data_IF_963905696945
#
_entry.id   IF_963905696945
#
_cell.length_a   1.000
_cell.length_b   1.000
_cell.length_c   1.000
_cell.angle_alpha   90.00
_cell.angle_beta   90.00
_cell.angle_gamma   90.00
#
_symmetry.space_group_name_H-M   'P 1'
#
loop_
_entity.id
_entity.type
_entity.pdbx_description
1 polymer ?
#
# COMPACT_ATOMS: atom_id res chain seq x y z
N UNK A 1 26.32 -35.04 59.64
CA UNK A 1 25.74 -33.84 60.26
C UNK A 1 26.51 -32.78 59.44
N UNK A 2 25.35 -32.03 58.60
CA UNK A 2 25.86 -30.79 58.27
C UNK A 2 26.93 -30.65 57.37
N UNK A 3 27.51 -29.62 55.99
CA UNK A 3 26.55 -28.59 55.38
C UNK A 3 26.99 -28.36 54.10
N UNK A 4 25.79 -28.06 53.36
CA UNK A 4 26.21 -27.17 52.04
C UNK A 4 25.93 -25.33 52.21
N UNK A 5 26.54 -24.91 51.56
CA UNK A 5 26.32 -24.14 50.33
C UNK A 5 27.52 -23.58 49.12
N UNK A 6 27.61 -24.09 47.68
CA UNK A 6 27.98 -23.43 46.99
C UNK A 6 26.43 -22.72 45.89
N UNK A 7 25.49 -23.26 46.20
CA UNK A 7 24.36 -22.48 45.58
C UNK A 7 24.47 -21.33 45.71
N UNK A 8 24.45 -20.84 45.38
CA UNK A 8 23.64 -19.19 45.12
C UNK A 8 24.40 -17.93 44.12
N UNK A 9 25.08 -18.67 43.47
CA UNK A 9 25.41 -17.50 42.19
C UNK A 9 25.09 -17.97 40.51
N UNK A 10 23.90 -19.00 40.35
CA UNK A 10 23.48 -19.37 39.17
C UNK A 10 21.97 -19.25 38.84
N UNK A 11 21.59 -18.22 39.75
CA UNK A 11 20.31 -17.71 39.89
C UNK A 11 20.21 -16.07 39.48
N UNK A 12 20.85 -15.48 38.67
CA UNK A 12 20.31 -14.22 38.36
C UNK A 12 20.65 -13.52 37.11
N UNK A 13 21.20 -14.64 36.12
CA UNK A 13 21.08 -13.96 34.25
C UNK A 13 19.92 -15.14 34.20
N UNK A 14 19.53 -15.70 34.75
CA UNK A 14 17.81 -16.17 33.88
C UNK A 14 16.34 -15.21 34.34
N UNK A 15 16.60 -14.37 34.62
CA UNK A 15 16.14 -13.54 34.29
C UNK A 15 15.32 -12.07 33.82
N UNK A 16 16.31 -12.21 32.70
CA UNK A 16 15.48 -11.01 31.35
C UNK A 16 14.95 -12.08 30.76
N UNK A 17 13.99 -12.88 31.01
CA UNK A 17 12.87 -13.86 29.97
C UNK A 17 12.06 -12.57 29.69
N UNK A 18 11.92 -12.41 28.31
CA UNK A 18 11.16 -11.03 27.84
C UNK A 18 9.55 -11.14 28.14
N UNK A 19 9.33 -10.32 29.21
CA UNK A 19 7.96 -10.13 29.13
C UNK A 19 7.95 -9.08 27.66
N UNK A 20 8.18 -9.74 26.76
CA UNK A 20 7.24 -8.94 25.68
C UNK A 20 5.99 -9.28 26.00
N UNK A 21 5.28 -8.40 26.16
CA UNK A 21 3.86 -8.73 25.53
C UNK A 21 3.71 -7.90 24.14
N UNK A 22 4.05 -9.00 23.49
CA UNK A 22 3.61 -8.78 22.16
C UNK A 22 2.09 -8.67 22.43
N UNK A 23 1.42 -7.60 22.79
CA UNK A 23 0.07 -6.84 22.68
C UNK A 23 -0.33 -7.19 21.07
N UNK A 24 -0.71 -7.95 20.32
CA UNK A 24 -1.41 -8.69 19.06
C UNK A 24 -1.90 -7.74 18.90
N UNK A 25 -2.19 -6.47 18.45
CA UNK A 25 -3.57 -5.68 18.11
C UNK A 25 -4.94 -6.81 17.81
N UNK A 26 -5.52 -6.59 18.51
CA UNK A 26 -6.91 -7.40 18.68
C UNK A 26 -7.72 -7.34 16.85
N UNK A 27 -7.95 -8.41 16.33
CA UNK A 27 -7.91 -8.27 14.86
C UNK A 27 -8.55 -7.33 14.50
N UNK A 28 -8.67 -6.37 13.26
CA UNK A 28 -9.41 -5.18 12.93
C UNK A 28 -10.96 -5.78 11.85
N UNK A 29 -11.93 -6.18 12.37
CA UNK A 29 -13.19 -6.41 12.09
C UNK A 29 -13.01 -5.93 10.37
N UNK A 30 -12.79 -6.69 9.47
CA UNK A 30 -12.73 -5.91 8.38
C UNK A 30 -14.17 -5.35 7.52
N UNK A 31 -15.47 -5.92 8.19
CA UNK A 31 -16.47 -5.46 8.22
C UNK A 31 -16.72 -3.87 8.86
N UNK A 32 -17.78 -3.04 8.06
CA UNK A 32 -18.35 -2.14 8.82
C UNK A 32 -19.89 -2.53 9.23
N UNK A 33 -20.55 -2.81 10.20
CA UNK A 33 -21.32 -3.63 10.81
C UNK A 33 -22.49 -2.42 10.99
N UNK A 34 -22.84 -1.29 10.90
CA UNK A 34 -23.52 -0.31 11.60
C UNK A 34 -23.77 0.32 10.47
N UNK A 35 -24.78 1.24 9.86
CA UNK A 35 -25.06 1.63 9.19
C UNK A 35 -24.37 3.01 9.60
N UNK A 36 -24.56 3.95 8.53
CA UNK A 36 -24.19 5.77 8.85
C UNK A 36 -25.91 6.17 9.74
N UNK A 37 -25.14 7.05 10.53
CA UNK A 37 -26.24 7.84 10.89
C UNK A 37 -27.18 8.64 10.53
N UNK A 38 -28.51 8.27 10.47
CA UNK A 38 -29.56 9.12 9.88
C UNK A 38 -30.24 8.81 8.05
N UNK A 39 -30.30 7.48 8.34
CA UNK A 39 -30.51 6.63 7.29
C UNK A 39 -32.20 6.25 7.40
N UNK A 40 -32.78 6.47 6.02
CA UNK A 40 -33.79 6.13 5.95
C UNK A 40 -34.65 4.77 6.35
N UNK A 41 -35.43 3.96 7.09
CA UNK A 41 -35.62 2.53 7.52
C UNK A 41 -35.22 1.64 6.79
N UNK A 42 -35.85 1.97 5.37
CA UNK A 42 -35.79 1.35 3.89
C UNK A 42 -33.70 1.14 3.46
N UNK A 43 -33.10 2.10 3.60
CA UNK A 43 -31.81 1.97 3.43
C UNK A 43 -31.02 1.33 4.53
N UNK A 44 -31.55 1.30 5.69
CA UNK A 44 -30.64 0.82 7.01
C UNK A 44 -30.73 -0.74 6.70
N UNK A 45 -32.36 -1.11 6.12
CA UNK A 45 -32.77 -2.62 6.05
C UNK A 45 -31.70 -3.14 5.05
N UNK A 46 -31.47 -2.09 3.71
CA UNK A 46 -30.63 -2.88 2.77
C UNK A 46 -29.13 -2.76 3.15
N UNK A 47 -28.57 -1.87 4.08
CA UNK A 47 -27.62 -1.78 4.35
C UNK A 47 -27.05 -3.31 4.94
N UNK A 48 -28.12 -3.50 6.19
CA UNK A 48 -28.26 -5.09 7.13
C UNK A 48 -28.80 -6.34 6.30
N UNK A 49 -29.27 -6.40 4.99
CA UNK A 49 -29.27 -7.30 4.45
C UNK A 49 -28.21 -7.80 3.44
N UNK A 50 -26.94 -6.65 2.90
CA UNK A 50 -26.28 -6.89 2.12
C UNK A 50 -25.20 -7.10 3.19
N UNK A 51 -25.28 -6.76 4.53
CA UNK A 51 -24.17 -7.52 5.28
C UNK A 51 -24.78 -8.77 5.43
N UNK A 52 -25.72 -9.01 5.92
CA UNK A 52 -25.81 -10.49 6.46
C UNK A 52 -25.87 -11.26 5.36
N UNK A 53 -26.19 -11.15 4.10
CA UNK A 53 -25.81 -12.15 2.88
C UNK A 53 -24.38 -12.25 2.02
N UNK A 54 -23.35 -10.96 2.80
CA UNK A 54 -21.83 -11.50 2.69
C UNK A 54 -21.45 -12.19 4.37
N UNK A 55 -22.07 -12.41 5.34
CA UNK A 55 -21.51 -13.50 6.41
C UNK A 55 -22.42 -14.47 6.11
N UNK A 56 -23.24 -14.73 5.12
CA UNK A 56 -23.50 -16.07 5.07
C UNK A 56 -23.27 -16.79 3.79
N UNK A 57 -22.01 -16.00 3.26
CA UNK A 57 -21.19 -16.71 2.28
C UNK A 57 -21.79 -16.27 0.77
N UNK A 58 -22.70 -15.59 0.61
CA UNK A 58 -23.59 -15.15 -0.92
C UNK A 58 -22.68 -13.81 -1.65
N UNK A 59 -21.73 -13.64 -1.58
CA UNK A 59 -21.34 -12.75 -2.03
C UNK A 59 -21.78 -12.34 -3.33
N UNK A 60 -22.65 -12.78 -4.09
CA UNK A 60 -22.72 -12.33 -5.62
C UNK A 60 -24.82 -11.29 -5.12
N UNK A 61 -25.06 -11.86 -3.85
CA UNK A 61 -25.96 -11.42 -3.40
C UNK A 61 -25.78 -9.97 -2.56
N UNK A 62 -24.98 -9.87 -1.94
CA UNK A 62 -24.48 -9.17 -1.32
C UNK A 62 -23.47 -7.78 -1.93
N UNK A 63 -23.15 -8.08 -2.89
CA UNK A 63 -22.99 -7.02 -4.22
C UNK A 63 -23.93 -6.80 -4.78
N UNK A 64 -24.93 -7.11 -4.86
CA UNK A 64 -25.88 -6.43 -5.89
C UNK A 64 -26.56 -5.68 -4.48
N UNK A 65 -26.77 -6.37 -3.61
CA UNK A 65 -27.52 -4.97 -2.40
C UNK A 65 -26.77 -4.26 -2.11
N UNK A 66 -25.52 -4.08 -1.76
CA UNK A 66 -24.29 -2.84 -1.85
C UNK A 66 -24.55 -2.20 -3.20
N UNK A 67 -24.25 -2.80 -4.12
CA UNK A 67 -24.76 -1.74 -5.59
C UNK A 67 -25.92 -0.92 -5.57
N UNK A 68 -26.88 -1.23 -5.23
CA UNK A 68 -28.01 -0.91 -5.10
C UNK A 68 -28.54 0.25 -3.79
N UNK A 69 -27.38 0.17 -2.11
CA UNK A 69 -27.31 0.77 -1.46
C UNK A 69 -26.25 2.28 -1.51
N UNK A 70 -25.36 2.15 -2.47
CA UNK A 70 -24.32 2.77 -2.45
C UNK A 70 -24.98 4.18 -3.70
N UNK A 71 -26.16 3.20 -4.89
CA UNK A 71 -27.08 4.12 -5.61
C UNK A 71 -27.76 5.03 -5.34
N UNK A 72 -28.23 5.17 -3.68
CA UNK A 72 -28.69 6.04 -3.36
C UNK A 72 -28.03 6.85 -2.02
N UNK A 73 -26.65 5.92 -1.80
CA UNK A 73 -25.81 6.71 -0.83
C UNK A 73 -24.36 6.61 -1.44
N UNK A 74 -24.11 7.48 -1.92
CA UNK A 74 -23.09 7.16 -2.88
C UNK A 74 -21.72 8.14 -2.27
N UNK A 75 -22.09 8.48 -1.20
CA UNK A 75 -20.58 9.19 -0.30
C UNK A 75 -20.95 8.01 0.84
N UNK A 76 -21.10 6.57 1.32
CA UNK A 76 -21.24 5.66 1.68
C UNK A 76 -19.75 4.97 1.89
N UNK A 77 -18.71 5.85 2.44
CA UNK A 77 -17.15 4.77 2.60
C UNK A 77 -17.42 3.51 3.18
N UNK A 78 -18.47 3.12 4.21
CA UNK A 78 -19.19 1.95 4.65
C UNK A 78 -19.54 1.05 3.37
N UNK A 79 -20.44 1.56 2.90
CA UNK A 79 -20.71 0.49 2.09
C UNK A 79 -19.84 0.37 0.66
N UNK A 80 -19.14 1.37 0.44
CA UNK A 80 -17.99 0.64 -0.49
C UNK A 80 -16.80 0.15 0.36
N UNK A 81 -16.86 0.30 1.09
CA UNK A 81 -15.65 -1.05 1.87
C UNK A 81 -16.39 -2.52 2.17
N UNK A 82 -17.39 -2.34 2.36
CA UNK A 82 -18.15 -3.62 2.58
C UNK A 82 -18.28 -4.26 1.20
N UNK A 83 -18.71 -3.49 -0.19
CA UNK A 83 -18.76 -3.82 -1.30
C UNK A 83 -17.77 -4.58 -1.64
N UNK A 84 -16.36 -4.07 -1.11
CA UNK A 84 -14.80 -4.28 -1.75
C UNK A 84 -14.57 -5.50 -0.99
N UNK A 85 -15.13 -6.00 -0.15
CA UNK A 85 -15.08 -7.05 0.92
C UNK A 85 -15.85 -8.17 0.41
N UNK A 86 -17.12 -7.69 -0.50
CA UNK A 86 -17.98 -8.69 -1.32
C UNK A 86 -17.78 -9.12 -2.57
N UNK A 87 -16.95 -8.74 -3.13
CA UNK A 87 -15.66 -8.36 -4.41
C UNK A 87 -14.60 -9.59 -3.91
N UNK A 88 -14.22 -8.92 -2.86
CA UNK A 88 -12.99 -10.06 -2.27
C UNK A 88 -13.21 -11.34 -2.25
N UNK A 89 -14.48 -11.64 -1.57
CA UNK A 89 -14.76 -13.15 -0.92
C UNK A 89 -15.57 -13.66 -2.01
N UNK A 90 -16.00 -12.74 -3.18
CA UNK A 90 -15.94 -13.58 -4.83
C UNK A 90 -15.01 -13.19 -5.42
N UNK A 91 -13.68 -13.40 -5.41
CA UNK A 91 -12.33 -13.66 -6.07
C UNK A 91 -12.27 -12.38 -6.86
N UNK A 92 -13.11 -11.73 -7.05
CA UNK A 92 -13.30 -10.45 -7.81
C UNK A 92 -11.86 -9.19 -6.95
N UNK A 93 -10.49 -9.55 -7.48
CA UNK A 93 -9.66 -9.03 -6.89
C UNK A 93 -9.57 -7.18 -7.05
N UNK A 94 -9.44 -7.33 -8.66
CA UNK A 94 -9.74 -5.91 -9.32
C UNK A 94 -10.73 -4.93 -8.62
N UNK A 95 -11.80 -5.42 -8.61
CA UNK A 95 -13.17 -4.44 -7.98
C UNK A 95 -13.28 -4.14 -6.70
N UNK A 96 -12.71 -5.58 -6.06
CA UNK A 96 -12.66 -4.93 -4.36
C UNK A 96 -11.78 -3.91 -3.97
N UNK A 97 -10.27 -3.80 -5.01
CA UNK A 97 -9.16 -3.07 -4.59
C UNK A 97 -9.83 -1.67 -5.36
N UNK A 98 -10.76 -1.48 -6.20
CA UNK A 98 -11.54 -0.12 -6.61
C UNK A 98 -12.13 0.22 -5.52
N UNK A 99 -13.33 -0.69 -5.20
CA UNK A 99 -14.33 -0.48 -3.84
C UNK A 99 -13.85 0.48 -2.64
N UNK A 100 -12.36 -0.45 -2.18
CA UNK A 100 -11.00 0.22 -1.09
C UNK A 100 -10.36 1.40 -1.68
N UNK A 101 -9.97 2.14 -2.62
CA UNK A 101 -9.82 2.79 -3.08
C UNK A 101 -10.77 3.87 -2.88
N UNK A 102 -12.32 3.83 -3.21
CA UNK A 102 -13.40 5.00 -2.90
C UNK A 102 -13.50 4.51 -1.59
N UNK A 103 -13.44 4.08 -0.97
CA UNK A 103 -14.25 4.30 0.34
C UNK A 103 -12.88 4.77 1.27
N UNK A 104 -11.27 4.52 0.58
CA UNK A 104 -10.37 5.73 1.45
C UNK A 104 -10.47 7.09 0.81
N UNK A 105 -10.95 7.06 -0.44
CA UNK A 105 -10.49 8.69 -0.93
C UNK A 105 -11.82 9.44 0.25
N UNK A 106 -13.11 8.76 0.20
CA UNK A 106 -14.06 9.10 0.94
C UNK A 106 -13.82 9.19 2.86
N UNK A 107 -12.74 8.28 3.51
CA UNK A 107 -12.66 8.66 4.42
C UNK A 107 -11.00 7.89 4.32
N UNK A 108 -9.73 9.00 4.47
CA UNK A 108 -8.45 8.33 4.09
C UNK A 108 -7.44 7.83 5.56
N UNK A 109 -8.36 8.34 6.51
CA UNK A 109 -7.66 7.96 7.77
C UNK A 109 -8.32 6.57 8.29
N UNK A 110 -9.06 6.44 8.37
CA UNK A 110 -9.57 5.04 8.54
C UNK A 110 -8.43 3.80 8.45
N UNK A 111 -8.06 3.24 9.23
CA UNK A 111 -7.24 1.91 9.37
C UNK A 111 -7.66 0.82 8.80
N UNK A 112 -9.30 0.39 9.09
CA UNK A 112 -9.60 -0.92 8.48
C UNK A 112 -9.58 -0.60 6.97
N UNK A 113 -10.01 0.32 6.33
CA UNK A 113 -9.96 0.53 5.14
C UNK A 113 -8.68 0.26 4.37
N UNK A 114 -7.46 1.08 5.13
CA UNK A 114 -6.26 0.65 4.71
C UNK A 114 -5.68 -0.82 5.10
N UNK A 115 -5.91 -1.48 6.00
CA UNK A 115 -5.50 -3.03 6.01
C UNK A 115 -6.37 -3.87 5.15
N UNK A 116 -7.53 -3.29 4.90
CA UNK A 116 -8.10 -4.30 3.21
C UNK A 116 -7.88 -4.03 2.30
N UNK A 117 -6.93 -2.74 1.82
CA UNK A 117 -6.43 -1.97 0.43
C UNK A 117 -5.69 -2.83 1.00
N UNK A 118 -4.42 -2.91 2.05
CA UNK A 118 -2.91 -3.47 1.79
C UNK A 118 -3.01 -4.84 2.01
N UNK A 119 -4.31 -5.63 2.37
CA UNK A 119 -4.58 -7.15 2.41
C UNK A 119 -4.69 -7.60 0.35
N UNK A 120 -5.67 -7.08 0.24
CA UNK A 120 -5.80 -7.33 -1.38
C UNK A 120 -4.59 -6.90 -2.19
N UNK A 121 -4.03 -5.36 -1.98
CA UNK A 121 -2.56 -5.68 -2.75
C UNK A 121 -1.58 -6.76 -2.79
N UNK A 122 -1.97 -6.80 -1.43
CA UNK A 122 -0.67 -8.07 -1.56
C UNK A 122 -1.36 -9.27 -1.51
N UNK A 123 -2.25 -9.45 -1.79
CA UNK A 123 -2.98 -11.01 -2.62
C UNK A 123 -2.72 -10.80 -3.95
N UNK A 124 -2.87 -9.89 -4.79
CA UNK A 124 -2.37 -9.35 -6.13
C UNK A 124 -0.91 -9.86 -6.20
N UNK A 125 -0.45 -9.21 -5.31
CA UNK A 125 1.84 -8.79 -5.57
C UNK A 125 1.64 -10.94 -5.38
N UNK A 126 1.52 -11.59 -4.86
CA UNK A 126 1.65 -13.48 -4.78
C UNK A 126 1.19 -13.84 -6.33
N UNK A 127 -0.06 -13.31 -6.45
CA UNK A 127 -0.89 -14.08 -7.81
C UNK A 127 0.09 -13.19 -8.54
N UNK A 128 1.05 -12.05 -8.76
CA UNK A 128 1.95 -11.52 -9.71
C UNK A 128 3.34 -12.71 -9.85
N UNK A 129 3.83 -12.42 -8.84
CA UNK A 129 4.52 -13.08 -8.08
C UNK A 129 4.91 -15.00 -9.28
N UNK A 130 3.75 -15.28 -8.71
CA UNK A 130 3.82 -16.91 -9.56
C UNK A 130 3.59 -16.76 -10.64
N UNK A 131 2.85 -15.47 -11.40
CA UNK A 131 3.11 -15.22 -12.81
C UNK A 131 4.03 -14.93 -13.40
N UNK A 132 5.07 -14.91 -12.64
CA UNK A 132 6.73 -13.99 -12.75
C UNK A 132 6.28 -12.63 -13.47
N UNK A 133 5.37 -11.55 -12.97
CA UNK A 133 5.44 -10.38 -13.56
C UNK A 133 5.65 -9.50 -12.12
N UNK A 134 6.60 -9.39 -12.68
CA UNK A 134 7.77 -8.79 -10.98
C UNK A 134 7.32 -7.45 -10.96
N UNK A 135 7.02 -7.00 -12.16
CA UNK A 135 7.20 -5.17 -12.71
C UNK A 135 6.23 -4.71 -11.58
N UNK A 136 4.86 -5.58 -11.61
CA UNK A 136 3.63 -5.35 -11.42
C UNK A 136 3.30 -5.42 -10.09
N UNK A 137 3.68 -6.48 -10.00
CA UNK A 137 3.99 -6.41 -8.17
C UNK A 137 5.09 -6.05 -7.50
N UNK A 138 6.01 -4.90 -8.19
CA UNK A 138 6.36 -3.96 -7.36
C UNK A 138 5.86 -3.06 -7.30
N UNK A 139 4.55 -2.81 -8.42
CA UNK A 139 3.88 -1.22 -8.62
C UNK A 139 2.88 -1.46 -7.23
N UNK A 140 2.64 -2.59 -7.25
CA UNK A 140 1.24 -3.21 -5.89
C UNK A 140 2.22 -2.80 -4.79
N UNK A 141 3.55 -3.18 -4.66
CA UNK A 141 4.05 -3.31 -3.30
C UNK A 141 4.40 -1.87 -2.69
N UNK A 142 4.46 -0.88 -4.02
CA UNK A 142 4.89 0.59 -3.85
C UNK A 142 3.75 0.96 -3.01
N UNK A 143 2.34 0.72 -3.26
CA UNK A 143 1.25 0.91 -3.54
C UNK A 143 1.24 0.58 -1.60
N UNK A 144 1.27 -0.48 -1.49
CA UNK A 144 1.23 -1.10 0.12
C UNK A 144 1.97 -0.48 0.36
N UNK A 145 3.63 0.38 0.10
CA UNK A 145 4.71 1.25 1.18
C UNK A 145 3.70 2.54 1.42
N UNK A 146 3.37 2.54 0.67
CA UNK A 146 2.51 4.14 0.73
C UNK A 146 1.13 4.17 2.10
N UNK A 147 0.63 2.92 1.55
CA UNK A 147 -0.49 2.76 2.92
C UNK A 147 0.46 1.70 4.08
N UNK A 148 1.62 2.19 4.50
CA UNK A 148 2.07 1.35 5.69
C UNK A 148 2.67 2.45 6.42
N UNK A 149 2.55 2.25 7.69
CA UNK A 149 3.44 3.10 8.36
C UNK A 149 5.19 3.07 8.75
N UNK A 150 5.66 3.58 9.00
CA UNK A 150 7.48 3.93 8.77
C UNK A 150 7.87 2.40 9.63
N UNK A 151 7.65 2.26 10.41
CA UNK A 151 8.06 1.10 11.07
C UNK A 151 7.63 -0.31 10.36
N UNK A 152 7.03 -0.15 9.08
CA UNK A 152 6.88 -1.53 8.27
C UNK A 152 6.71 -1.15 6.61
N UNK A 153 7.54 0.26 6.33
CA UNK A 153 7.73 0.78 5.06
C UNK A 153 9.12 -0.52 4.56
N UNK A 154 10.19 0.23 5.55
CA UNK A 154 11.37 -0.35 5.33
C UNK A 154 11.10 -1.95 4.67
N UNK A 155 10.50 -3.26 5.75
CA UNK A 155 10.25 -4.26 5.30
C UNK A 155 9.35 -4.58 3.52
N UNK A 156 8.77 -4.06 3.43
CA UNK A 156 7.93 -3.78 1.81
C UNK A 156 9.03 -2.90 0.85
N UNK A 157 10.00 -2.04 1.63
CA UNK A 157 11.33 -2.02 1.01
C UNK A 157 11.82 -3.34 0.12
N UNK A 158 12.28 -3.63 1.08
CA UNK A 158 12.93 -5.41 1.12
C UNK A 158 12.30 -6.33 0.41
N UNK A 159 11.04 -6.58 0.03
CA UNK A 159 10.47 -7.34 -0.56
C UNK A 159 10.10 -6.76 -2.27
N UNK A 160 10.42 -5.45 -2.47
CA UNK A 160 11.09 -4.52 -3.27
C UNK A 160 12.20 -4.89 -4.42
N UNK A 161 13.38 -5.18 -3.37
CA UNK A 161 14.55 -4.90 -3.49
C UNK A 161 14.37 -6.70 -4.30
N UNK A 162 13.31 -7.59 -3.49
CA UNK A 162 14.17 -9.42 -3.62
C UNK A 162 13.23 -9.16 -5.05
N UNK A 163 12.38 -8.16 -5.41
CA UNK A 163 11.71 -8.94 -6.73
C UNK A 163 12.60 -7.83 -7.92
N UNK A 164 13.23 -7.09 -7.55
CA UNK A 164 14.43 -6.45 -8.42
C UNK A 164 15.51 -6.99 -9.05
N UNK A 165 15.75 -8.32 -7.62
CA UNK A 165 16.13 -9.17 -8.04
C UNK A 165 16.28 -10.50 -8.70
N UNK A 166 14.64 -10.68 -8.55
CA UNK A 166 14.60 -11.91 -9.63
C UNK A 166 14.24 -11.17 -11.12
N UNK A 167 14.06 -9.64 -11.53
CA UNK A 167 14.19 -9.17 -12.30
C UNK A 167 15.44 -9.56 -13.21
N UNK A 168 16.43 -8.89 -12.10
CA UNK A 168 17.92 -9.01 -12.83
C UNK A 168 18.22 -10.37 -13.54
N UNK A 169 17.95 -11.51 -12.71
CA UNK A 169 18.14 -12.77 -12.87
C UNK A 169 17.52 -13.49 -14.68
N UNK A 170 16.36 -12.51 -14.90
CA UNK A 170 16.03 -12.49 -15.82
C UNK A 170 16.40 -11.86 -17.09
N UNK A 171 17.17 -10.88 -16.62
CA UNK A 171 17.78 -9.58 -17.41
C UNK A 171 19.23 -10.90 -17.67
N UNK A 172 20.37 -11.28 -17.04
CA UNK A 172 20.84 -12.23 -17.03
C UNK A 172 20.55 -13.27 -18.05
N UNK A 173 20.01 -14.32 -17.80
CA UNK A 173 19.02 -14.82 -18.32
C UNK A 173 19.04 -14.71 -20.40
N UNK A 174 18.56 -13.21 -20.45
CA UNK A 174 18.32 -12.68 -21.93
C UNK A 174 19.53 -12.19 -22.20
N UNK A 175 20.85 -11.91 -21.52
CA UNK A 175 22.05 -10.98 -21.93
C UNK A 175 22.24 -10.61 -23.16
N UNK A 176 21.17 -9.81 -23.54
CA UNK A 176 21.54 -8.67 -24.09
C UNK A 176 21.43 -7.23 -23.73
N UNK A 177 22.27 -6.51 -24.23
CA UNK A 177 22.55 -4.58 -23.89
C UNK A 177 21.28 -3.87 -23.65
N UNK A 178 20.36 -4.37 -24.62
CA UNK A 178 18.85 -3.50 -24.33
C UNK A 178 18.19 -4.05 -22.91
N UNK A 179 18.29 -5.03 -22.72
CA UNK A 179 17.64 -5.28 -21.19
C UNK A 179 18.19 -5.10 -20.13
N UNK A 180 20.02 -4.93 -20.10
CA UNK A 180 20.61 -4.53 -18.90
C UNK A 180 20.59 -2.98 -18.97
N UNK A 181 20.80 -2.29 -20.00
CA UNK A 181 20.36 -0.80 -20.06
C UNK A 181 18.42 -0.28 -19.82
N UNK A 182 17.45 -1.54 -20.13
CA UNK A 182 16.56 -1.28 -19.51
C UNK A 182 16.00 -1.37 -17.86
N UNK A 183 16.52 -2.58 -17.25
CA UNK A 183 17.31 -2.57 -16.24
C UNK A 183 17.61 -1.33 -15.49
N UNK A 184 18.85 -0.97 -15.67
CA UNK A 184 19.48 -0.10 -15.00
C UNK A 184 18.41 1.53 -15.24
N UNK A 185 18.02 1.98 -16.22
CA UNK A 185 17.33 2.45 -15.87
C UNK A 185 15.51 2.82 -15.64
N UNK A 186 15.51 1.79 -14.93
CA UNK A 186 14.16 1.59 -13.73
C UNK A 186 14.88 1.52 -12.19
N UNK A 187 16.16 0.58 -12.47
CA UNK A 187 16.79 0.14 -10.70
C UNK A 187 18.14 0.87 -11.16
N UNK A 188 18.21 1.85 -10.93
CA UNK A 188 19.46 2.82 -11.10
C UNK A 188 20.31 2.69 -9.80
N UNK A 189 19.33 2.58 -8.63
CA UNK A 189 20.20 2.35 -7.50
C UNK A 189 19.87 1.26 -6.58
N UNK A 190 19.54 0.01 -7.71
CA UNK A 190 19.59 -1.52 -7.12
C UNK A 190 20.73 -1.56 -6.19
N UNK A 191 21.31 -1.98 -4.73
CA UNK A 191 22.07 -1.84 -4.30
C UNK A 191 23.02 -3.16 -4.54
N UNK A 192 22.40 -4.18 -5.09
CA UNK A 192 23.59 -5.46 -5.89
C UNK A 192 23.72 -5.74 -6.77
N UNK A 193 22.17 -5.41 -7.77
CA UNK A 193 23.01 -5.78 -9.24
C UNK A 193 22.76 -4.87 -10.05
N UNK A 194 22.88 -3.40 -9.54
CA UNK A 194 23.05 -2.07 -10.91
C UNK A 194 24.98 -2.29 -11.55
N UNK A 195 26.06 -2.32 -10.07
CA UNK A 195 26.79 -2.07 -10.97
C UNK A 195 26.93 -4.05 -11.65
N UNK A 196 26.67 -4.55 -11.53
CA UNK A 196 26.82 -6.02 -12.19
C UNK A 196 25.95 -5.26 -14.01
N UNK A 197 25.37 -4.73 -13.94
CA UNK A 197 24.62 -4.33 -15.11
C UNK A 197 25.28 -3.63 -16.26
N UNK A 198 25.61 -2.31 -15.09
CA UNK A 198 27.20 -1.39 -15.59
C UNK A 198 28.28 -2.45 -16.12
N UNK A 199 28.68 -3.21 -15.49
CA UNK A 199 29.81 -3.93 -16.01
C UNK A 199 29.52 -4.69 -17.04
N UNK A 200 28.12 -6.15 -17.39
CA UNK A 200 27.54 -5.98 -18.57
C UNK A 200 27.62 -5.31 -19.78
N UNK A 201 27.23 -4.12 -19.33
CA UNK A 201 26.74 -3.13 -21.00
C UNK A 201 28.17 -2.82 -21.25
N UNK A 202 29.17 -2.68 -20.48
CA UNK A 202 30.35 -2.37 -20.84
C UNK A 202 30.36 -3.14 -21.61
N UNK A 203 31.14 -4.36 -21.53
CA UNK A 203 31.71 -5.51 -21.99
C UNK A 203 30.56 -5.80 -23.81
N UNK A 204 29.62 -5.57 -23.50
CA UNK A 204 28.35 -5.90 -24.54
C UNK A 204 28.37 -4.97 -25.60
N UNK A 205 28.48 -3.51 -25.43
CA UNK A 205 29.05 -2.34 -26.12
C UNK A 205 30.14 -2.57 -26.83
N UNK A 206 30.46 -2.41 -28.32
CA UNK A 206 31.22 -2.69 -29.23
C UNK A 206 32.83 -1.70 -28.44
N UNK A 207 33.62 -2.31 -28.43
CA UNK A 207 34.49 -1.03 -28.00
C UNK A 207 34.66 -0.30 -29.54
N UNK A 208 34.30 0.54 -29.83
CA UNK A 208 35.24 1.41 -30.43
C UNK A 208 36.50 1.39 -30.09
N UNK A 209 37.62 0.18 -31.31
CA UNK A 209 39.11 0.40 -30.88
C UNK A 209 38.85 1.95 -31.69
N UNK A 210 39.79 2.94 -31.18
CA UNK A 210 40.15 3.69 -32.45
C UNK A 210 40.58 3.54 -33.17
N UNK A 211 40.33 3.53 -34.50
CA UNK A 211 40.79 3.51 -35.76
C UNK A 211 42.12 4.35 -35.73
N UNK A 212 43.44 4.06 -35.33
CA UNK A 212 44.59 4.57 -35.52
C UNK A 212 44.73 5.90 -36.42
N UNK A 213 44.40 7.28 -36.00
CA UNK A 213 45.09 7.95 -36.85
C UNK A 213 46.42 7.72 -37.16
N UNK A 214 46.36 7.13 -38.16
CA UNK A 214 47.93 6.80 -38.35
C UNK A 214 48.65 8.02 -38.95
N UNK A 215 49.23 8.58 -38.02
CA UNK A 215 49.84 9.83 -38.64
C UNK A 215 50.18 9.96 -39.94
N UNK A 216 49.78 10.77 -40.51
CA UNK A 216 50.43 10.82 -42.11
C UNK A 216 51.61 11.00 -42.15
N UNK A 217 52.24 9.83 -42.84
CA UNK A 217 54.12 10.27 -42.96
C UNK A 217 54.27 11.06 -43.78
N UNK A 218 54.45 12.21 -44.08
CA UNK A 218 55.17 13.09 -44.60
C UNK A 218 55.81 12.29 -44.79
N UNK A 219 56.43 12.77 -46.96
CA UNK A 219 57.60 12.61 -47.49
C UNK A 219 58.97 12.70 -46.94
N UNK A 220 59.51 12.21 -46.13
CA UNK A 220 60.82 11.67 -45.58
C UNK A 220 61.66 11.19 -47.13
N UNK A 221 62.30 12.29 -47.59
CA UNK A 221 63.14 11.90 -48.79
C UNK A 221 63.90 11.09 -48.64
N UNK A 222 64.64 9.58 -49.45
CA UNK A 222 65.14 8.79 -49.10
C UNK A 222 66.83 9.45 -49.94
N UNK A 223 67.57 9.08 -49.11
CA UNK A 223 69.02 9.91 -49.08
C UNK A 223 69.29 8.79 -50.57
N UNK A 224 70.51 8.98 -51.22
CA UNK A 224 71.25 8.60 -51.81
C UNK A 224 71.92 6.97 -51.91
N UNK A 225 72.16 6.19 -52.70
CA UNK A 225 72.94 5.10 -52.49
C UNK A 225 74.25 5.05 -52.47
N UNK A 226 75.30 5.09 -51.27
CA UNK A 226 76.35 4.51 -51.23
C UNK A 226 77.26 5.02 -50.00
N UNK A 227 77.23 4.59 -48.85
CA UNK A 227 78.51 4.35 -48.13
C UNK A 227 78.42 3.08 -46.84
N UNK A 228 79.14 2.12 -47.05
CA UNK A 228 79.54 1.26 -46.03
C UNK A 228 80.17 2.06 -44.67
N UNK A 229 79.72 2.39 -43.55
CA UNK A 229 81.17 1.66 -42.16
C UNK A 229 80.30 0.67 -42.05
N UNK A 230 81.03 0.02 -40.88
CA UNK A 230 81.82 -1.27 -40.61
C UNK A 230 81.24 -1.27 -38.66
N UNK A 231 80.70 -2.38 -38.51
CA UNK A 231 80.58 -2.72 -37.52
C UNK A 231 80.48 -2.23 -35.99
N UNK A 232 79.99 -2.39 -34.99
CA UNK A 232 80.20 -3.12 -33.31
C UNK A 232 78.74 -2.37 -32.94
N UNK A 233 78.21 -3.63 -32.31
CA UNK A 233 78.46 -3.78 -30.85
C UNK A 233 77.14 -2.89 -29.87
N UNK A 234 76.29 -3.67 -30.29
CA UNK A 234 75.38 -4.07 -28.84
C UNK A 234 74.08 -4.96 -28.13
N UNK A 235 75.04 -5.68 -27.75
CA UNK A 235 73.97 -7.20 -27.54
C UNK A 235 73.48 -6.50 -25.90
N UNK A 236 72.38 -7.35 -26.04
CA UNK A 236 71.69 -7.50 -24.97
C UNK A 236 70.19 -7.56 -24.66
N UNK A 237 69.13 -8.62 -24.24
CA UNK A 237 68.96 -9.31 -23.71
C UNK A 237 67.52 -10.49 -23.69
N UNK A 238 67.66 -11.44 -24.24
CA UNK A 238 66.73 -12.17 -24.46
C UNK A 238 66.82 -13.03 -22.36
N UNK A 239 65.51 -12.54 -21.89
CA UNK A 239 65.10 -13.61 -20.72
C UNK A 239 64.03 -14.18 -20.38
N UNK A 240 63.78 -15.31 -21.16
CA UNK A 240 62.59 -16.24 -20.66
C UNK A 240 62.53 -16.32 -19.30
N UNK A 241 61.55 -15.99 -18.63
CA UNK A 241 61.18 -16.81 -16.97
C UNK A 241 60.87 -18.04 -16.78
N UNK A 242 61.28 -19.04 -16.42
CA UNK A 242 60.83 -20.37 -16.45
C UNK A 242 59.79 -20.95 -15.61
N UNK A 243 59.03 -21.71 -16.45
CA UNK A 243 57.97 -22.87 -15.76
C UNK A 243 58.46 -23.15 -14.52
N UNK A 244 57.37 -23.42 -13.18
CA UNK A 244 57.74 -23.77 -11.80
C UNK A 244 56.16 -25.34 -11.79
N UNK A 245 56.85 -25.94 -12.58
CA UNK A 245 55.51 -27.24 -11.63
C UNK A 245 56.18 -27.80 -10.81
N UNK A 246 55.61 -27.83 -9.31
CA UNK A 246 55.52 -28.83 -8.29
C UNK A 246 54.30 -29.75 -7.84
N UNK A 247 54.38 -30.84 -7.42
CA UNK A 247 53.51 -31.83 -7.24
C UNK A 247 53.00 -31.91 -6.27
N UNK A 248 51.77 -32.63 -6.09
CA UNK A 248 51.06 -33.62 -4.91
C UNK A 248 50.99 -33.11 -3.54
N UNK A 249 49.96 -32.59 -2.91
CA UNK A 249 48.87 -33.67 -2.24
C UNK A 249 48.72 -33.21 -0.68
N UNK A 250 47.79 -33.77 -0.31
CA UNK A 250 46.78 -34.91 -0.01
C UNK A 250 45.35 -34.30 0.27
N UNK A 251 44.46 -34.97 -0.47
CA UNK A 251 42.99 -35.08 0.23
C UNK A 251 42.33 -34.82 1.22
N UNK A 252 41.49 -33.88 0.97
CA UNK A 252 39.79 -33.86 1.64
C UNK A 252 39.12 -34.79 1.75
N UNK A 253 38.45 -35.61 3.05
CA UNK A 253 37.67 -36.15 2.77
C UNK A 253 36.07 -36.29 2.01
N UNK A 254 35.46 -37.04 1.56
CA UNK A 254 34.09 -36.61 0.92
C UNK A 254 32.89 -36.77 1.77
N UNK A 255 32.19 -36.08 1.09
CA UNK A 255 30.21 -35.44 2.61
C UNK A 255 30.20 -36.49 1.90
N UNK A 256 29.15 -37.54 2.94
CA UNK A 256 28.60 -38.60 3.01
C UNK A 256 27.07 -37.71 2.54
N UNK A 257 26.29 -37.94 1.52
CA UNK A 257 24.98 -38.13 1.22
C UNK A 257 24.34 -38.85 2.34
N UNK A 258 24.08 -38.28 3.75
CA UNK A 258 22.38 -38.82 4.04
C UNK A 258 21.04 -38.53 3.93
N UNK A 259 21.09 -39.76 2.79
CA UNK A 259 19.83 -40.66 2.40
C UNK A 259 18.90 -40.34 3.80
N UNK A 260 17.99 -39.76 3.95
CA UNK A 260 16.69 -39.88 5.21
C UNK A 260 15.79 -41.11 4.23
N UNK A 261 16.05 -42.62 5.18
CA UNK A 261 14.89 -43.75 4.86
C UNK A 261 13.93 -43.00 5.36
N UNK A 262 12.48 -43.09 4.70
CA UNK A 262 11.36 -43.22 5.01
C UNK A 262 10.90 -44.41 5.91
N UNK A 263 11.08 -44.65 7.03
CA UNK A 263 9.80 -45.59 8.09
C UNK A 263 8.94 -45.16 8.55
N UNK A 264 7.74 -46.30 7.88
CA UNK A 264 6.41 -45.70 8.47
C UNK A 264 6.84 -46.87 10.16
N UNK A 265 6.41 -46.50 11.18
CA UNK A 265 5.59 -47.42 11.83
C UNK A 265 4.07 -46.49 12.43
N UNK A 266 3.22 -47.27 12.44
CA UNK A 266 1.86 -46.78 13.25
C UNK A 266 1.48 -47.31 14.66
N UNK A 267 1.01 -46.16 15.12
CA UNK A 267 0.16 -46.74 16.43
C UNK A 267 -0.76 -45.64 16.60
N UNK A 268 -1.84 -45.96 16.58
CA UNK A 268 -3.50 -45.61 17.18
C UNK A 268 -3.80 -46.51 18.71
N UNK A 269 -5.08 -45.89 19.34
CA UNK A 269 -5.37 -44.43 19.09
C UNK A 269 -6.09 -44.17 20.32
N UNK A 270 -6.93 -42.89 20.82
CA UNK A 270 -7.46 -42.51 21.79
C UNK A 270 -7.76 -41.07 22.03
N UNK A 271 -8.81 -40.42 22.32
CA UNK A 271 -10.32 -41.07 22.52
C UNK A 271 -11.48 -40.26 22.21
N UNK A 272 -12.66 -40.48 21.77
CA UNK A 272 -13.50 -39.62 21.44
C UNK A 272 -14.19 -39.08 23.09
N UNK A 273 -14.05 -37.51 22.36
CA UNK A 273 -15.64 -36.96 23.35
C UNK A 273 -16.85 -36.24 22.46
N UNK A 274 -17.38 -37.38 22.14
CA UNK A 274 -19.09 -36.46 22.01
C UNK A 274 -19.59 -35.78 23.07
N UNK A 275 -20.06 -34.43 22.68
CA UNK A 275 -21.07 -33.95 23.16
C UNK A 275 -22.21 -33.43 22.25
N UNK A 276 -23.53 -34.32 23.12
CA UNK A 276 -24.24 -34.34 21.87
C UNK A 276 -25.06 -33.26 21.82
N UNK A 277 -25.81 -32.82 20.15
CA UNK A 277 -26.89 -32.22 20.40
C UNK A 277 -28.41 -33.19 20.08
N UNK A 278 -28.90 -32.08 20.69
CA UNK A 278 -30.27 -32.51 21.08
C UNK A 278 -31.38 -31.55 21.74
N UNK A 279 -32.00 -30.80 20.48
CA UNK A 279 -33.27 -30.15 20.82
C UNK A 279 -34.43 -30.11 19.53
N UNK A 280 -34.90 -31.04 18.89
CA UNK A 280 -36.27 -31.19 18.15
C UNK A 280 -37.50 -30.45 18.82
N UNK A 281 -38.20 -29.80 17.57
CA UNK A 281 -38.95 -29.20 17.00
C UNK A 281 -40.15 -29.48 18.32
N UNK A 282 -40.87 -28.76 19.00
CA UNK A 282 -42.33 -28.45 18.89
C UNK A 282 -43.40 -27.26 18.55
N UNK A 283 -44.28 -27.30 17.75
CA UNK A 283 -45.35 -26.87 16.86
C UNK A 283 -46.48 -26.41 17.90
N UNK A 284 -46.73 -24.92 18.18
CA UNK A 284 -48.04 -25.08 18.30
C UNK A 284 -48.29 -23.51 17.52
N UNK A 285 -49.54 -23.53 16.55
CA UNK A 285 -50.38 -22.61 16.16
C UNK A 285 -51.36 -21.49 16.81
N UNK A 286 -51.78 -20.40 16.34
CA UNK A 286 -53.08 -20.19 16.25
C UNK A 286 -53.25 -20.10 14.93
N UNK A 287 -54.26 -20.08 13.58
CA UNK A 287 -55.29 -19.97 13.67
C UNK A 287 -55.70 -18.79 13.05
N UNK A 288 -55.38 -18.39 11.82
CA UNK A 288 -56.51 -17.49 10.83
C UNK A 288 -57.85 -16.27 11.16
N UNK A 289 -57.65 -15.56 10.18
CA UNK A 289 -58.81 -14.78 9.78
C UNK A 289 -59.90 -14.09 10.32
N UNK A 290 -59.98 -12.59 10.60
CA UNK A 290 -61.09 -12.23 9.89
C UNK A 290 -61.32 -10.84 8.93
N UNK A 291 -61.92 -10.96 7.85
CA UNK A 291 -62.11 -10.12 6.57
C UNK A 291 -62.82 -9.89 6.84
N UNK A 292 -63.45 -8.58 6.72
CA UNK A 292 -64.57 -7.46 7.08
C UNK A 292 -64.04 -6.39 5.60
N UNK A 293 -64.09 -6.15 4.82
CA UNK A 293 -65.52 -5.24 3.97
C UNK A 293 -64.75 -3.65 3.60
N UNK A 294 -63.98 -3.53 2.35
CA UNK A 294 -64.18 -1.71 1.94
C UNK A 294 -65.57 -1.40 1.92
N UNK A 295 -65.80 0.13 1.65
CA UNK A 295 -66.31 0.35 0.83
C UNK A 295 -65.15 1.55 -0.24
N UNK A 296 -65.30 1.47 -2.11
CA UNK A 296 -64.81 2.27 -2.47
C UNK A 296 -65.70 3.69 -2.71
N UNK A 297 -64.92 5.10 -3.45
CA UNK A 297 -65.08 6.47 -2.79
C UNK A 297 -65.83 7.24 -3.46
N UNK A 298 -66.00 8.55 -3.20
CA UNK A 298 -66.76 9.60 -3.48
C UNK A 298 -66.24 10.93 -4.31
N UNK A 299 -66.11 11.15 -5.28
CA UNK A 299 -66.09 12.15 -6.16
C UNK A 299 -66.23 13.91 -5.95
N UNK A 300 -64.65 14.39 -6.55
CA UNK A 300 -65.12 15.76 -6.93
C UNK A 300 -65.56 17.01 -5.99
N UNK A 301 -64.86 17.89 -5.75
CA UNK A 301 -64.57 19.63 -6.26
C UNK A 301 -63.36 19.67 -6.52
N UNK A 302 -62.90 20.62 -7.80
CA UNK A 302 -61.80 21.33 -7.90
C UNK A 302 -62.66 22.58 -7.39
N UNK A 303 -61.67 23.61 -6.85
CA UNK A 303 -61.65 25.04 -7.92
C UNK A 303 -59.75 25.04 -8.53
N UNK A 304 -59.58 25.22 -9.83
CA UNK A 304 -59.26 26.41 -10.36
C UNK A 304 -57.48 26.92 -9.87
N UNK A 305 -56.69 26.63 -11.03
CA UNK A 305 -55.49 27.36 -11.75
C UNK A 305 -55.63 28.95 -11.70
N UNK A 306 -54.49 29.34 -11.49
CA UNK A 306 -54.00 30.77 -11.71
C UNK A 306 -52.55 30.81 -12.23
N UNK A 307 -52.27 31.83 -13.33
CA UNK A 307 -50.81 31.95 -13.85
C UNK A 307 -49.49 32.17 -13.44
N UNK A 308 -48.59 32.00 -13.83
CA UNK A 308 -47.49 32.11 -13.28
C UNK A 308 -46.38 33.49 -13.42
N UNK A 309 -45.66 33.41 -12.33
CA UNK A 309 -44.99 34.38 -12.26
C UNK A 309 -44.12 35.02 -13.22
N UNK A 310 -44.11 35.70 -13.93
CA UNK A 310 -43.10 36.48 -14.88
C UNK A 310 -41.81 36.87 -14.51
N UNK A 311 -40.90 35.84 -15.09
CA UNK A 311 -39.30 36.90 -15.39
C UNK A 311 -39.41 38.47 -15.61
N UNK A 312 -38.26 39.23 -14.72
CA UNK A 312 -38.25 40.52 -14.61
C UNK A 312 -37.10 40.46 -15.77
N UNK A 313 -37.17 41.43 -17.14
CA UNK A 313 -36.56 41.99 -17.87
C UNK A 313 -35.33 42.63 -17.71
N UNK A 314 -34.48 42.49 -18.57
CA UNK A 314 -32.80 43.32 -18.66
C UNK A 314 -33.75 44.77 -18.98
N UNK A 315 -33.00 46.46 -18.68
CA UNK A 315 -32.73 47.38 -19.05
C UNK A 315 -31.76 47.73 -18.39
N UNK A 316 -30.68 48.59 -20.17
CA UNK A 316 -29.62 48.80 -19.69
C UNK A 316 -29.25 49.90 -19.63
N UNK A 317 -28.16 50.33 -19.20
CA UNK A 317 -27.53 51.69 -19.24
C UNK A 317 -27.41 52.28 -17.60
N UNK A 318 -25.98 52.15 -17.20
CA UNK A 318 -25.51 53.57 -16.60
C UNK A 318 -23.60 52.95 -16.92
N UNK A 319 -22.96 53.56 -17.24
CA UNK A 319 -21.62 53.94 -17.53
C UNK A 319 -20.69 54.16 -16.24
N UNK A 320 -20.33 53.97 -15.03
CA UNK A 320 -19.60 54.29 -14.99
C UNK A 320 -18.02 53.49 -14.25
N UNK A 321 -17.21 54.93 -15.40
CA UNK A 321 -15.58 54.42 -15.38
C UNK A 321 -14.98 54.27 -13.88
N UNK A 322 -14.73 53.26 -13.25
CA UNK A 322 -13.74 52.95 -11.71
C UNK A 322 -12.27 52.38 -12.26
N UNK A 323 -11.37 53.33 -12.10
CA UNK A 323 -9.73 53.10 -12.53
C UNK A 323 -9.62 51.48 -11.42
N UNK A 324 -8.79 50.35 -12.40
CA UNK A 324 -8.08 49.10 -12.04
C UNK A 324 -7.17 49.82 -11.23
N UNK A 325 -7.19 49.50 -9.92
CA UNK A 325 -6.00 48.97 -8.77
C UNK A 325 -5.45 47.59 -9.04
N UNK A 326 -4.43 47.63 -9.86
CA UNK A 326 -3.38 46.60 -9.59
C UNK A 326 -3.51 46.26 -8.68
N UNK A 327 -3.55 44.68 -7.73
CA UNK A 327 -3.19 43.80 -6.92
C UNK A 327 -3.58 42.37 -7.27
N UNK A 328 -2.11 41.68 -7.10
CA UNK A 328 -1.56 40.23 -6.09
C UNK A 328 -2.75 39.52 -6.29
N UNK A 329 -2.58 38.58 -7.40
CA UNK A 329 -2.67 37.19 -6.97
C UNK A 329 -3.09 36.70 -5.85
N UNK A 330 -3.99 36.03 -5.49
CA UNK A 330 -4.18 35.26 -4.09
C UNK A 330 -2.98 33.99 -3.63
N UNK A 331 -2.17 34.87 -3.12
CA UNK A 331 -0.86 33.98 -2.30
C UNK A 331 -1.84 32.69 -1.20
N UNK A 332 -1.83 31.18 -2.13
CA UNK A 332 -2.25 30.29 -1.37
C UNK A 332 -1.42 30.61 0.12
N UNK A 333 -2.34 30.56 1.49
CA UNK A 333 -2.30 30.55 2.91
C UNK A 333 -1.05 29.69 3.26
N UNK A 334 -0.05 29.67 3.05
CA UNK A 334 1.30 28.65 4.01
C UNK A 334 0.80 28.60 5.01
N UNK A 335 0.99 26.94 5.51
CA UNK A 335 0.79 26.56 6.97
C UNK A 335 1.97 27.26 7.96
N UNK A 336 1.41 27.55 8.81
CA UNK A 336 2.40 28.54 10.11
C UNK A 336 3.10 27.78 11.01
N UNK A 337 2.63 26.18 11.09
CA UNK A 337 3.15 25.36 12.01
C UNK A 337 2.37 23.88 11.57
N UNK A 338 3.30 22.90 12.65
CA UNK A 338 2.52 21.52 12.19
C UNK A 338 2.10 20.84 13.70
N UNK A 339 1.58 20.23 13.72
CA UNK A 339 1.35 19.81 15.15
C UNK A 339 1.00 17.96 15.16
N UNK A 340 1.15 16.96 16.11
CA UNK A 340 0.93 15.83 16.35
C UNK A 340 -0.13 15.95 17.20
N UNK A 341 -0.85 14.84 16.90
CA UNK A 341 -2.65 14.41 17.52
C UNK A 341 -2.20 13.61 18.55
N UNK A 342 -2.08 13.64 19.92
CA UNK A 342 -2.26 13.06 21.29
C UNK A 342 -3.28 12.72 22.03
N UNK A 343 -4.65 12.23 21.31
CA UNK A 343 -5.98 11.86 21.54
C UNK A 343 -5.20 10.47 22.29
N UNK A 344 -6.69 10.32 23.34
CA UNK A 344 -5.70 8.80 23.98
C UNK A 344 -6.30 7.48 23.23
N UNK A 345 -7.69 7.22 22.83
CA UNK A 345 -8.11 6.00 22.51
C UNK A 345 -9.02 6.41 21.27
N UNK A 346 -9.58 7.54 21.11
CA UNK A 346 -10.22 7.94 20.01
C UNK A 346 -9.97 9.03 18.49
N UNK A 347 -10.15 8.55 17.68
CA UNK A 347 -9.57 9.79 16.71
C UNK A 347 -10.32 11.22 17.27
N UNK A 348 -9.76 12.52 16.78
CA UNK A 348 -9.42 13.75 16.89
C UNK A 348 -10.91 13.83 15.93
N UNK A 349 -11.94 14.34 16.24
CA UNK A 349 -12.85 15.21 15.38
C UNK A 349 -12.55 16.33 14.93
N UNK A 350 -12.37 16.08 13.32
CA UNK A 350 -12.18 17.83 12.73
C UNK A 350 -13.38 18.38 12.67
N UNK A 351 -13.73 20.01 12.92
CA UNK A 351 -15.55 20.48 12.45
C UNK A 351 -15.38 21.33 11.44
N UNK A 352 -16.06 21.97 11.05
CA UNK A 352 -16.52 23.01 10.29
C UNK A 352 -15.97 24.45 10.82
N UNK A 353 -16.45 24.60 12.08
CA UNK A 353 -16.39 25.94 12.55
C UNK A 353 -15.51 25.97 13.90
N UNK A 354 -14.86 26.33 14.76
CA UNK A 354 -14.14 26.58 16.01
C UNK A 354 -14.66 26.61 17.29
N UNK A 355 -16.33 25.47 17.20
CA UNK A 355 -16.94 25.32 18.35
C UNK A 355 -17.37 23.79 18.52
N UNK A 356 -17.11 23.59 19.74
CA UNK A 356 -18.06 21.72 20.02
C UNK A 356 -19.24 21.40 19.43
N UNK A 357 -19.76 22.79 18.86
CA UNK A 357 -21.18 21.91 18.47
C UNK A 357 -21.60 21.70 17.25
N UNK A 358 -20.59 22.35 16.23
CA UNK A 358 -20.49 21.98 15.23
C UNK A 358 -20.63 21.05 14.06
N UNK A 359 -21.14 20.68 13.22
CA UNK A 359 -20.71 18.90 12.39
C UNK A 359 -19.12 18.54 12.01
N UNK A 360 -18.73 17.55 12.22
CA UNK A 360 -17.94 16.50 12.35
C UNK A 360 -17.75 16.59 10.72
N UNK A 361 -16.46 17.22 9.99
CA UNK A 361 -16.17 17.02 9.17
C UNK A 361 -15.33 15.87 8.16
N UNK A 362 -14.29 15.79 9.80
CA UNK A 362 -13.38 14.31 9.54
C UNK A 362 -13.29 13.93 10.77
N UNK A 363 -12.02 12.73 10.84
CA UNK A 363 -11.77 12.70 11.60
C UNK A 363 -9.93 12.52 12.11
N UNK A 364 -9.16 12.01 12.87
CA UNK A 364 -7.58 12.25 12.57
C UNK A 364 -6.86 11.05 13.62
N UNK A 365 -6.60 10.00 13.55
CA UNK A 365 -5.89 9.35 14.14
C UNK A 365 -5.18 9.99 15.25
N UNK A 366 -4.44 9.15 16.29
CA UNK A 366 -3.74 9.73 17.15
C UNK A 366 -2.50 9.67 16.68
N UNK A 367 -1.39 10.33 17.07
CA UNK A 367 -0.36 10.17 16.48
C UNK A 367 -0.19 10.80 15.20
N UNK A 368 -1.30 11.47 14.20
CA UNK A 368 -1.22 11.87 12.96
C UNK A 368 -0.47 13.51 13.08
N UNK A 369 -0.49 14.06 11.84
CA UNK A 369 1.09 15.02 12.36
C UNK A 369 0.24 16.10 10.69
N UNK A 370 -0.27 17.66 11.31
CA UNK A 370 -0.82 17.99 10.23
C UNK A 370 -0.21 19.27 10.09
N UNK A 371 -0.52 19.99 9.09
CA UNK A 371 -0.10 21.33 8.84
C UNK A 371 -1.50 22.21 9.63
N UNK A 372 -1.24 23.59 10.17
CA UNK A 372 -1.97 24.34 10.83
C UNK A 372 -2.01 25.56 10.07
N UNK A 373 -2.96 26.28 9.65
CA UNK A 373 -3.02 27.76 9.05
C UNK A 373 -3.72 28.66 10.03
N UNK A 374 -4.37 28.71 10.51
CA UNK A 374 -4.88 29.47 11.79
C UNK A 374 -4.85 29.21 12.90
N UNK A 375 -4.66 29.73 13.85
CA UNK A 375 -4.43 29.74 15.07
C UNK A 375 -5.49 30.69 15.84
N UNK A 376 -6.62 30.08 16.47
CA UNK A 376 -7.96 30.65 17.30
C UNK A 376 -8.02 30.14 18.79
N UNK A 377 -7.53 30.76 19.63
CA UNK A 377 -7.38 30.89 21.01
C UNK A 377 -7.92 29.08 21.48
N UNK A 378 -8.94 28.46 21.11
CA UNK A 378 -9.00 27.07 21.93
C UNK A 378 -8.42 25.85 20.50
N UNK A 379 -8.68 26.45 18.77
CA UNK A 379 -8.74 25.86 17.95
C UNK A 379 -7.63 25.73 17.17
N UNK A 380 -7.12 25.17 16.02
CA UNK A 380 -6.13 25.12 15.16
C UNK A 380 -6.94 24.86 13.73
N UNK A 381 -7.03 25.85 12.69
CA UNK A 381 -8.04 25.05 11.43
C UNK A 381 -6.38 24.72 10.82
N UNK A 382 -6.81 23.20 10.32
CA UNK A 382 -5.91 22.41 9.71
C UNK A 382 -6.03 21.96 8.61
N UNK A 383 -5.09 21.52 7.59
CA UNK A 383 -5.52 20.84 6.31
C UNK A 383 -5.52 19.35 6.57
N UNK A 384 -6.40 18.96 6.49
CA UNK A 384 -6.85 17.65 6.52
C UNK A 384 -6.78 16.66 5.36
N UNK A 385 -7.27 16.91 4.43
CA UNK A 385 -7.32 16.52 2.75
C UNK A 385 -6.22 17.56 2.35
N UNK A 386 -5.57 17.07 0.93
CA UNK A 386 -5.00 18.16 -0.30
C UNK A 386 -6.15 19.09 -0.51
N UNK A 387 -6.40 20.41 -0.15
CA UNK A 387 -7.50 21.52 -0.63
C UNK A 387 -8.62 21.42 0.74
N UNK A 388 -8.83 20.63 1.68
CA UNK A 388 -9.54 20.74 2.59
C UNK A 388 -9.35 21.37 4.13
N UNK A 389 -9.40 21.76 4.44
CA UNK A 389 -9.78 22.70 5.75
C UNK A 389 -10.58 22.35 6.76
N UNK A 390 -10.30 22.18 8.03
CA UNK A 390 -11.32 22.22 9.31
C UNK A 390 -10.45 22.35 10.87
N UNK A 391 -11.64 22.56 11.94
CA UNK A 391 -11.00 22.96 13.05
C UNK A 391 -10.65 22.18 13.79
N UNK A 392 -9.26 21.85 14.61
CA UNK A 392 -9.43 21.15 15.87
C UNK A 392 -9.52 21.22 16.79
N UNK A 393 -9.36 21.12 18.21
CA UNK A 393 -9.37 21.39 19.66
C UNK A 393 -7.80 21.63 19.76
N UNK A 394 -7.20 22.45 20.26
CA UNK A 394 -5.83 22.52 20.73
C UNK A 394 -5.53 21.86 21.61
N UNK A 395 -5.96 21.37 22.51
CA UNK A 395 -5.90 20.33 24.06
C UNK A 395 -5.38 19.14 23.64
N UNK A 396 -6.09 18.64 22.47
CA UNK A 396 -5.65 16.98 21.64
C UNK A 396 -4.55 17.48 20.69
N UNK A 397 -3.71 18.62 20.61
CA UNK A 397 -2.59 18.50 19.81
C UNK A 397 -1.15 18.91 20.32
N UNK A 398 -0.38 18.56 19.97
CA UNK A 398 1.23 18.79 20.98
C UNK A 398 1.97 19.74 19.38
N UNK A 399 2.40 20.76 19.43
CA UNK A 399 3.34 21.48 18.34
C UNK A 399 4.67 20.88 18.41
N UNK A 400 5.00 20.21 16.74
CA UNK A 400 6.12 19.99 16.55
C UNK A 400 6.99 20.55 16.27
N UNK A 401 8.63 20.92 16.82
CA UNK A 401 9.22 21.71 16.07
C UNK A 401 9.65 21.98 14.77
#
# INVERSE_FOLDING_TARGET
MLLIPLIRIFLVILLIGFAGCATSSAPINPYFEMPPDRLPKAEQELFNRALDSLKKNHPDDSINLWKRFLGNNPRSFKGYNNLGMAHYSNDQLGESINAFETALALEPFDLRIKDNLKRSLRFQVTIQQENKEYEEAIQQLERVKELTALPGKEKVALEIETLQDLIFEQVKQADTLEQYEAFLKKYPNNPLNADEARRQITKLKPQESPMGEFPDMQDELLPVPGERPTRSSMQENFVSEPFIAETTEPASPPIQKETIEIVAETQKPAEEEEIPLDIQDEVEDPVMEEVTETPKPEAMKRPKQAEPMTQPVMDPGMEMKREQPAMVSPSKPMPTKRVRIMTRKTPLRVREMPDSKSPVVAQIPKGSVVPVFQDKKDWYLIEYQKGKKGWIAKKYSKQEP
#
